data_IF_917749161929
#
_entry.id   IF_917749161929
#
_cell.length_a   1.000
_cell.length_b   1.000
_cell.length_c   1.000
_cell.angle_alpha   90.00
_cell.angle_beta   90.00
_cell.angle_gamma   90.00
#
_symmetry.space_group_name_H-M   'P 1'
#
loop_
_entity.id
_entity.type
_entity.pdbx_description
1 polymer ?
#
# COMPACT_ATOMS: atom_id res chain seq x y z
N UNK A 1 -18.60 5.94 -0.55
CA UNK A 1 -17.51 5.72 -1.30
C UNK A 1 -16.83 6.98 -1.28
N UNK A 2 -16.46 7.30 -0.93
CA UNK A 2 -15.51 9.17 -1.05
C UNK A 2 -14.76 9.04 -1.55
N UNK A 3 -14.78 8.97 -3.06
CA UNK A 3 -13.17 9.16 -3.80
C UNK A 3 -11.70 10.91 -3.51
N UNK A 4 -10.99 10.58 -3.05
CA UNK A 4 -10.51 11.51 -2.82
C UNK A 4 -9.86 12.02 -4.00
N UNK A 5 -10.12 13.60 -4.79
CA UNK A 5 -9.69 14.06 -6.06
C UNK A 5 -8.29 13.98 -5.83
N UNK A 6 -7.08 13.23 -6.55
CA UNK A 6 -5.43 12.80 -6.08
C UNK A 6 -4.99 14.23 -5.98
N UNK A 7 -5.28 15.72 -6.06
CA UNK A 7 -4.05 16.52 -6.52
C UNK A 7 -4.50 17.66 -6.12
N UNK A 8 -4.60 17.99 -4.58
CA UNK A 8 -4.91 19.58 -4.44
C UNK A 8 -3.63 20.22 -4.49
N UNK A 9 -2.98 20.79 -5.48
CA UNK A 9 -2.06 21.93 -5.71
C UNK A 9 -1.49 22.41 -4.82
N UNK A 10 -0.65 22.50 -3.91
CA UNK A 10 0.89 23.00 -3.10
C UNK A 10 1.44 22.52 -1.93
N UNK A 11 0.84 21.60 -1.38
CA UNK A 11 1.68 20.65 -0.12
C UNK A 11 1.84 19.38 -0.27
N UNK A 12 0.63 18.21 -1.18
CA UNK A 12 0.52 17.08 -1.06
C UNK A 12 1.77 16.49 -1.96
N UNK A 13 2.82 15.57 -1.17
CA UNK A 13 3.40 15.18 -1.44
C UNK A 13 3.53 13.44 -2.14
N UNK A 14 3.86 12.93 -3.25
CA UNK A 14 3.79 11.58 -3.74
C UNK A 14 5.18 11.03 -3.30
N UNK A 15 5.20 9.91 -2.51
CA UNK A 15 5.88 9.06 -2.28
C UNK A 15 5.46 7.61 -2.91
N UNK A 16 6.41 7.47 -4.51
CA UNK A 16 6.19 6.15 -5.02
C UNK A 16 6.68 4.90 -4.27
N UNK A 17 5.83 3.96 -3.98
CA UNK A 17 5.77 2.30 -3.19
C UNK A 17 6.65 1.42 -4.37
N UNK A 18 7.83 0.88 -3.70
CA UNK A 18 8.22 0.11 -4.84
C UNK A 18 7.31 -1.07 -5.62
N UNK A 19 5.96 -1.44 -4.88
CA UNK A 19 5.11 -2.11 -5.49
C UNK A 19 4.10 -1.74 -6.25
N UNK A 20 4.29 -0.30 -6.43
CA UNK A 20 3.47 0.51 -7.82
C UNK A 20 4.30 0.70 -8.84
N UNK A 21 5.54 0.03 -8.67
CA UNK A 21 6.58 0.23 -9.84
C UNK A 21 6.42 -1.15 -10.49
N UNK A 22 6.69 -1.85 -9.54
CA UNK A 22 6.76 -3.52 -10.16
C UNK A 22 5.25 -4.18 -10.39
N UNK A 23 4.37 -3.67 -10.17
CA UNK A 23 2.88 -3.82 -10.99
C UNK A 23 2.40 -3.31 -11.96
N UNK A 24 3.11 -2.02 -12.60
CA UNK A 24 2.78 -1.01 -13.77
C UNK A 24 1.48 -0.34 -12.69
N UNK A 25 1.46 0.27 -12.12
CA UNK A 25 -0.02 0.21 -11.33
C UNK A 25 -0.15 1.78 -11.48
N UNK A 26 -1.21 2.00 -12.62
CA UNK A 26 -2.06 3.34 -12.84
C UNK A 26 -2.72 4.23 -11.52
N UNK A 27 -2.44 5.62 -11.14
CA UNK A 27 -2.26 6.16 -10.52
C UNK A 27 -4.05 7.03 -9.92
N UNK A 28 -4.87 5.40 -10.07
CA UNK A 28 -6.56 6.17 -10.20
C UNK A 28 -7.04 5.67 -9.00
N UNK A 29 -6.68 5.73 -7.93
CA UNK A 29 -7.40 5.18 -7.12
C UNK A 29 -6.40 5.31 -5.39
N UNK A 30 -6.77 6.21 -4.47
CA UNK A 30 -6.44 6.32 -3.04
C UNK A 30 -7.28 6.47 -2.37
N UNK A 31 -6.79 5.44 -1.06
CA UNK A 31 -7.70 5.54 0.10
C UNK A 31 -7.04 6.25 1.46
N UNK A 32 -7.61 6.85 1.96
CA UNK A 32 -7.61 7.42 3.46
C UNK A 32 -6.77 6.65 4.09
N UNK A 33 -6.68 6.62 5.39
CA UNK A 33 -5.68 5.96 6.10
C UNK A 33 -6.58 4.54 6.70
N UNK A 34 -7.66 5.31 7.16
CA UNK A 34 -9.15 4.48 7.85
C UNK A 34 -9.55 3.28 6.90
N UNK A 35 -9.76 3.68 5.96
CA UNK A 35 -9.94 2.76 4.60
C UNK A 35 -8.74 2.00 4.03
N UNK A 36 -7.69 2.41 3.99
CA UNK A 36 -6.85 1.20 4.09
C UNK A 36 -6.72 0.41 4.61
N UNK A 37 -6.71 0.97 6.50
CA UNK A 37 -6.45 0.04 7.38
C UNK A 37 -7.03 -1.37 7.32
N UNK A 38 -8.58 -0.67 7.37
CA UNK A 38 -9.53 -1.81 6.93
C UNK A 38 -9.75 -3.09 6.15
N UNK A 39 -8.75 -2.44 4.73
CA UNK A 39 -8.91 -2.75 3.52
C UNK A 39 -7.86 -3.86 3.67
N UNK A 40 -6.80 -3.68 4.81
CA UNK A 40 -5.61 -4.55 4.86
C UNK A 40 -5.18 -5.34 5.93
N UNK A 41 -6.55 -4.67 7.14
CA UNK A 41 -6.15 -5.36 8.37
C UNK A 41 -4.66 -4.53 8.91
N UNK A 42 -4.48 -3.90 8.49
CA UNK A 42 -2.72 -2.70 9.15
C UNK A 42 -3.21 -1.58 10.07
N UNK A 43 -2.63 -1.67 11.40
CA UNK A 43 -2.59 -0.95 11.74
C UNK A 43 -2.62 0.84 11.22
N UNK A 44 -2.84 1.57 11.48
CA UNK A 44 -2.57 3.08 10.55
C UNK A 44 -0.71 3.36 11.08
N UNK A 45 0.00 3.14 12.56
CA UNK A 45 1.05 3.44 12.49
C UNK A 45 1.47 2.26 11.10
N UNK A 46 1.26 1.23 11.03
CA UNK A 46 1.98 0.40 10.18
C UNK A 46 2.08 0.47 8.73
N UNK A 47 0.98 0.98 8.74
CA UNK A 47 0.62 1.93 7.29
C UNK A 47 1.82 3.17 6.90
N UNK A 48 1.93 3.65 7.71
CA UNK A 48 2.58 4.95 7.79
C UNK A 48 4.31 4.45 7.77
N UNK A 49 4.77 2.93 8.60
CA UNK A 49 5.93 2.98 8.67
C UNK A 49 6.10 2.27 7.43
N UNK A 50 5.16 1.37 6.79
CA UNK A 50 5.27 1.01 5.47
C UNK A 50 5.73 1.94 4.03
N UNK A 51 5.28 2.70 4.23
CA UNK A 51 5.40 3.80 3.26
C UNK A 51 6.70 4.54 3.70
N UNK A 52 7.17 4.92 4.54
CA UNK A 52 8.47 5.75 5.18
C UNK A 52 9.81 4.68 4.55
N UNK A 53 9.37 3.34 4.36
CA UNK A 53 10.22 2.67 3.95
C UNK A 53 10.01 2.28 2.44
N UNK A 54 9.39 2.92 1.86
CA UNK A 54 8.93 3.08 0.53
C UNK A 54 8.43 1.59 -0.02
N UNK A 55 7.96 0.99 1.22
CA UNK A 55 6.99 -0.52 0.40
C UNK A 55 5.41 -0.10 0.05
N UNK A 56 5.25 0.77 0.09
CA UNK A 56 3.63 1.15 -0.02
C UNK A 56 3.78 2.95 -0.45
N UNK A 57 2.69 2.65 -1.47
CA UNK A 57 2.60 4.64 -1.98
C UNK A 57 2.27 5.42 -1.22
N UNK A 58 2.65 6.36 -0.88
CA UNK A 58 1.88 7.21 0.03
C UNK A 58 1.45 9.25 -0.93
N UNK A 59 0.31 8.99 -0.44
CA UNK A 59 -0.08 11.14 -0.78
C UNK A 59 0.13 11.72 0.95
N UNK A 60 1.42 12.22 0.67
CA UNK A 60 1.46 13.28 2.41
C UNK A 60 0.63 14.23 2.52
N UNK A 61 -0.80 14.55 3.04
CA UNK A 61 -1.21 15.58 3.68
C UNK A 61 -0.99 16.03 5.00
N UNK A 62 -1.27 17.35 4.97
CA UNK A 62 -0.86 18.39 6.06
C UNK A 62 -0.44 17.58 7.19
N UNK A 63 -1.24 16.79 7.78
CA UNK A 63 -1.68 15.62 8.96
C UNK A 63 -1.11 14.86 8.68
N UNK A 64 -0.66 13.47 9.49
CA UNK A 64 -0.79 11.68 9.18
C UNK A 64 -2.29 11.75 8.86
N UNK A 65 -3.36 12.11 9.69
CA UNK A 65 -4.56 11.53 9.29
C UNK A 65 -5.05 11.61 7.66
N UNK A 66 -4.56 12.71 7.30
CA UNK A 66 -4.44 13.12 5.61
C UNK A 66 -3.81 12.12 4.88
N UNK A 67 -2.98 11.12 5.20
CA UNK A 67 -2.21 10.13 4.66
C UNK A 67 -3.40 9.42 3.62
N UNK A 68 -2.99 9.18 2.36
CA UNK A 68 -3.68 8.23 1.36
C UNK A 68 -2.65 7.33 0.71
N UNK A 69 -3.19 6.28 0.41
CA UNK A 69 -2.69 5.09 -0.20
C UNK A 69 -3.05 4.24 -1.25
N UNK A 70 -2.09 4.12 -2.04
CA UNK A 70 -2.24 3.93 -3.53
C UNK A 70 -3.16 2.48 -3.93
N UNK A 71 -4.02 2.34 -4.04
CA UNK A 71 -5.50 1.45 -3.71
C UNK A 71 -4.87 0.12 -3.96
N UNK A 72 -4.51 -0.32 -5.84
CA UNK A 72 -4.19 -1.52 -6.01
C UNK A 72 -2.95 -1.79 -5.17
N UNK A 73 -1.98 -1.45 -4.38
CA UNK A 73 -0.94 -2.04 -3.72
C UNK A 73 -1.62 -2.92 -2.50
N UNK A 74 -2.27 -1.88 -1.71
CA UNK A 74 -2.77 -2.16 -0.78
C UNK A 74 -4.00 -3.88 -0.79
N UNK A 75 -4.24 -3.64 -2.26
CA UNK A 75 -4.41 -5.62 -2.80
C UNK A 75 -3.44 -6.56 -3.14
N UNK A 76 -2.72 -6.02 -3.46
CA UNK A 76 -1.45 -6.94 -3.67
C UNK A 76 -1.12 -7.48 -2.19
N UNK A 77 -1.42 -6.48 -0.95
CA UNK A 77 -0.39 -7.12 0.23
C UNK A 77 -1.78 -7.92 0.64
N UNK A 78 -3.25 -7.54 0.48
CA UNK A 78 -4.48 -8.62 1.02
C UNK A 78 -4.21 -9.79 0.23
N UNK A 79 -3.90 -9.26 -1.07
CA UNK A 79 -3.79 -10.85 -1.62
C UNK A 79 -3.13 -12.07 -0.99
N UNK A 80 -1.60 -10.93 -1.06
CA UNK A 80 -0.52 -12.14 -0.54
C UNK A 80 -0.34 -12.38 0.71
N UNK A 81 -1.36 -11.63 1.59
CA UNK A 81 -1.20 -12.35 3.53
C UNK A 81 -2.50 -13.50 3.17
N UNK A 82 -3.48 -13.22 2.65
CA UNK A 82 -4.42 -14.17 2.58
C UNK A 82 -4.14 -15.57 1.84
N UNK A 83 -2.57 -15.81 1.20
CA UNK A 83 -2.31 -16.86 0.45
C UNK A 83 -1.12 -17.14 1.17
N UNK A 84 -0.49 -16.61 1.56
CA UNK A 84 0.67 -17.11 2.19
C UNK A 84 0.13 -17.57 3.70
N UNK A 85 -0.58 -17.04 4.26
CA UNK A 85 -1.22 -17.55 5.64
C UNK A 85 -2.35 -18.42 5.94
N UNK A 86 -2.43 -18.92 6.19
CA UNK A 86 -3.76 -19.95 6.10
C UNK A 86 -4.45 -19.81 7.65
N UNK A 87 -3.77 -19.02 8.34
CA UNK A 87 -4.72 -17.98 9.62
C UNK A 87 -4.38 -16.87 9.28
N UNK A 88 -5.31 -15.75 10.23
CA UNK A 88 -6.01 -14.68 10.25
C UNK A 88 -4.72 -14.01 11.21
N UNK A 89 -3.54 -13.88 10.42
CA UNK A 89 -2.26 -13.64 10.94
C UNK A 89 -1.97 -11.79 10.27
N UNK A 90 -1.77 -10.65 11.10
CA UNK A 90 -1.49 -9.63 10.45
C UNK A 90 -0.73 -9.34 9.17
N UNK A 91 -0.52 -8.66 8.04
CA UNK A 91 0.16 -8.76 7.00
C UNK A 91 1.53 -8.94 7.52
N UNK A 92 2.51 -9.40 7.05
CA UNK A 92 4.38 -9.13 7.79
C UNK A 92 4.90 -8.77 6.42
N UNK A 93 5.68 -7.27 6.54
CA UNK A 93 6.40 -6.84 5.49
C UNK A 93 7.45 -7.72 4.47
N UNK A 94 7.77 -8.70 5.56
CA UNK A 94 8.75 -9.54 4.95
C UNK A 94 8.53 -10.42 4.38
N UNK A 95 7.04 -11.11 4.52
CA UNK A 95 6.52 -12.12 3.39
C UNK A 95 5.94 -11.32 2.44
N UNK A 96 5.58 -10.08 2.14
CA UNK A 96 5.55 -9.10 1.09
C UNK A 96 6.64 -9.21 0.13
N UNK A 97 8.01 -8.91 0.88
CA UNK A 97 9.29 -8.52 0.34
C UNK A 97 9.34 -9.96 -0.39
N UNK A 98 9.19 -11.10 0.33
CA UNK A 98 10.08 -12.63 -0.10
C UNK A 98 9.35 -13.04 -1.29
N UNK A 99 7.61 -12.75 -1.56
CA UNK A 99 6.82 -13.13 -2.58
C UNK A 99 7.34 -11.70 -3.77
N UNK A 100 7.73 -10.85 -3.64
CA UNK A 100 8.26 -9.56 -5.01
C UNK A 100 9.02 -10.18 -5.34
N UNK A 101 10.46 -10.59 -4.23
CA UNK A 101 11.36 -11.08 -4.66
C UNK A 101 11.50 -12.42 -6.04
N UNK A 102 10.32 -13.48 -5.30
CA UNK A 102 10.38 -14.39 -5.91
C UNK A 102 9.68 -14.14 -7.29
N UNK A 103 8.36 -13.21 -7.50
CA UNK A 103 7.82 -12.79 -8.74
C UNK A 103 8.64 -12.11 -9.52
N UNK A 104 9.58 -11.32 -9.51
CA UNK A 104 10.62 -10.60 -9.92
C UNK A 104 11.67 -11.43 -10.67
N UNK A 105 11.91 -12.22 -9.80
CA UNK A 105 13.41 -13.31 -9.97
C UNK A 105 12.58 -14.78 -10.74
N UNK A 106 11.32 -15.07 -10.34
CA UNK A 106 10.82 -16.44 -11.44
C UNK A 106 9.79 -15.81 -12.37
N UNK A 107 9.69 -14.82 -12.35
CA UNK A 107 8.14 -14.11 -13.05
C UNK A 107 6.92 -14.56 -13.02
N UNK A 108 5.52 -13.90 -12.97
CA UNK A 108 4.57 -14.17 -12.93
C UNK A 108 4.34 -15.74 -13.47
N UNK A 109 3.59 -16.31 -12.26
CA UNK A 109 3.21 -18.22 -12.63
C UNK A 109 1.87 -18.16 -12.89
#
# INVERSE_FOLDING_TARGET
MTLVDPIHDTIDRISWGWIAVLYGVQASNWLCTSEASRLTGLSPATLVRWAERGAISQITGSRRKDNAYLHPELEVIRRVTQEMTQRDTPPNLRLVKAHIEDVVYNGFR
#
